data_IF_067039732802
#
_entry.id   IF_067039732802
#
_cell.length_a   1.000
_cell.length_b   1.000
_cell.length_c   1.000
_cell.angle_alpha   90.00
_cell.angle_beta   90.00
_cell.angle_gamma   90.00
#
_symmetry.space_group_name_H-M   'P 1'
#
loop_
_entity.id
_entity.type
_entity.pdbx_description
1 polymer ?
#
# COMPACT_ATOMS: atom_id res chain seq x y z
N UNK A 1 -11.82 15.49 -4.15
CA UNK A 1 -11.08 15.53 -2.69
C UNK A 1 -10.82 13.99 -2.61
N UNK A 2 -9.71 13.33 -3.52
CA UNK A 2 -8.14 14.06 -4.16
C UNK A 2 -7.89 12.52 -4.59
N UNK A 3 -7.29 12.69 -6.08
CA UNK A 3 -7.30 11.50 -6.20
C UNK A 3 -5.40 11.50 -5.64
N UNK A 4 -5.46 9.95 -4.81
CA UNK A 4 -4.79 9.53 -3.79
C UNK A 4 -3.33 9.07 -4.90
N UNK A 5 -2.51 10.02 -5.07
CA UNK A 5 -1.35 9.01 -5.70
C UNK A 5 -0.50 8.38 -4.33
N UNK A 6 -0.96 6.95 -4.92
CA UNK A 6 -0.19 5.82 -4.65
C UNK A 6 1.37 5.87 -4.04
N UNK A 7 1.78 6.39 -5.38
CA UNK A 7 3.38 6.31 -5.71
C UNK A 7 4.21 6.76 -4.03
N UNK A 8 3.35 8.37 -3.58
CA UNK A 8 3.65 8.83 -2.73
C UNK A 8 3.39 8.07 -1.43
N UNK A 9 2.66 7.09 -0.81
CA UNK A 9 2.40 6.41 0.40
C UNK A 9 2.98 5.00 0.08
N UNK A 10 2.89 4.79 -1.15
CA UNK A 10 4.12 2.85 -1.01
C UNK A 10 5.34 2.93 -0.32
N UNK A 11 5.90 4.41 0.16
CA UNK A 11 7.34 4.60 0.55
C UNK A 11 6.82 4.29 2.83
N UNK A 12 6.27 5.03 2.66
CA UNK A 12 5.49 5.05 4.36
C UNK A 12 4.93 3.58 3.95
N UNK A 13 4.11 3.05 3.39
CA UNK A 13 3.34 1.98 3.54
C UNK A 13 4.79 0.87 3.83
N UNK A 14 5.39 0.92 3.24
CA UNK A 14 7.04 0.18 3.78
C UNK A 14 7.29 -0.14 4.61
N UNK A 15 7.63 1.78 5.18
CA UNK A 15 8.45 1.68 6.20
C UNK A 15 7.45 1.58 7.75
N UNK A 16 6.29 1.65 7.28
CA UNK A 16 4.99 1.28 8.68
C UNK A 16 4.58 -0.33 8.68
N UNK A 17 4.90 -1.01 7.60
CA UNK A 17 5.25 -2.46 7.94
C UNK A 17 6.16 -2.78 8.65
N UNK A 18 7.51 -2.60 8.19
CA UNK A 18 8.75 -2.35 8.87
C UNK A 18 8.55 -2.53 10.19
N UNK A 19 7.95 -1.29 9.84
CA UNK A 19 8.02 -0.89 12.02
C UNK A 19 7.05 -1.98 12.42
N UNK A 20 6.25 -2.26 12.10
CA UNK A 20 5.09 -3.08 12.72
C UNK A 20 5.43 -4.18 13.14
N UNK A 21 6.69 -4.99 11.86
CA UNK A 21 6.38 -6.43 12.11
C UNK A 21 8.13 -6.72 12.31
N UNK A 22 8.45 -5.65 12.32
CA UNK A 22 10.02 -5.24 13.16
C UNK A 22 11.24 -6.49 12.18
N UNK A 23 10.46 -6.83 11.07
CA UNK A 23 11.41 -7.42 10.08
C UNK A 23 10.69 -7.05 8.95
N UNK A 24 11.13 -7.30 7.50
CA UNK A 24 11.10 -6.62 6.46
C UNK A 24 10.33 -7.95 5.95
N UNK A 25 9.11 -7.73 5.32
CA UNK A 25 8.36 -8.76 4.79
C UNK A 25 7.77 -8.79 3.36
N UNK A 26 8.60 -9.01 2.21
CA UNK A 26 8.17 -8.39 0.80
C UNK A 26 6.24 -8.94 0.43
N UNK A 27 6.35 -10.13 1.13
CA UNK A 27 4.94 -10.84 0.79
C UNK A 27 3.47 -10.10 1.43
N UNK A 28 4.04 -9.58 2.25
CA UNK A 28 3.01 -8.37 3.35
C UNK A 28 2.75 -6.82 2.55
N UNK A 29 4.50 -6.49 1.98
CA UNK A 29 4.48 -5.37 1.35
C UNK A 29 3.33 -5.50 0.00
N UNK A 30 3.72 -6.64 -1.08
CA UNK A 30 3.38 -6.51 -1.76
C UNK A 30 1.48 -6.86 -1.92
N UNK A 31 0.95 -7.66 -0.71
CA UNK A 31 -0.57 -7.87 -0.45
C UNK A 31 -1.43 -6.50 0.01
N UNK A 32 -0.26 -5.83 0.69
CA UNK A 32 -1.07 -4.42 0.91
C UNK A 32 -1.06 -3.51 -0.20
N UNK A 33 0.26 -3.22 -0.97
CA UNK A 33 -0.27 -2.66 -2.07
C UNK A 33 -1.05 -3.07 -3.55
N UNK A 34 -1.40 -4.36 -4.05
CA UNK A 34 -1.99 -5.06 -4.31
C UNK A 34 -3.70 -4.53 -3.19
N UNK A 35 -3.77 -4.74 -2.95
CA UNK A 35 -5.27 -4.33 -2.13
C UNK A 35 -5.71 -2.46 -2.12
N UNK A 36 -4.60 -2.13 -2.26
CA UNK A 36 -5.06 -0.88 -2.43
C UNK A 36 -4.93 -0.11 -3.91
N UNK A 37 -4.31 -1.12 -4.75
CA UNK A 37 -4.89 -0.58 -5.96
C UNK A 37 -5.82 -1.64 -6.55
N UNK A 38 -6.38 -2.59 -6.14
CA UNK A 38 -7.69 -3.53 -6.58
C UNK A 38 -8.99 -2.35 -5.99
N UNK A 39 -8.97 -1.35 -4.31
CA UNK A 39 -9.95 -0.41 -3.89
C UNK A 39 -9.88 0.69 -4.83
N UNK A 40 -8.73 1.14 -5.42
CA UNK A 40 -8.86 2.21 -6.20
C UNK A 40 -9.38 1.80 -7.90
N UNK A 41 -9.33 0.69 -8.56
CA UNK A 41 -9.81 0.17 -9.42
C UNK A 41 -11.40 -0.50 -9.53
N UNK A 42 -11.78 -0.54 -8.30
CA UNK A 42 -13.21 -1.52 -8.09
C UNK A 42 -13.96 -0.17 -7.55
N UNK A 43 -13.49 1.88 -7.69
CA UNK A 43 -14.00 2.51 -7.33
C UNK A 43 -14.75 3.15 -8.87
N UNK A 44 -14.24 2.46 -9.90
CA UNK A 44 -14.26 3.52 -11.21
C UNK A 44 -15.65 3.21 -12.05
N UNK A 45 -16.61 2.01 -11.41
CA UNK A 45 -18.04 1.82 -11.99
C UNK A 45 -19.08 2.67 -11.22
#
# INVERSE_FOLDING_TARGET
>A
MSKVKLDVLKPWITQKITEILKMEDDVVIDYVNNQLEEKVASKHY
#
